data_IF_065276800791
#
_entry.id   IF_065276800791
#
_cell.length_a   1.000
_cell.length_b   1.000
_cell.length_c   1.000
_cell.angle_alpha   90.00
_cell.angle_beta   90.00
_cell.angle_gamma   90.00
#
_symmetry.space_group_name_H-M   'P 1'
#
loop_
_entity.id
_entity.type
_entity.pdbx_description
1 polymer ?
#
# COMPACT_ATOMS: atom_id res chain seq x y z
N UNK A 1 -13.18 18.70 -52.94
CA UNK A 1 -12.58 19.52 -51.60
C UNK A 1 -12.86 18.65 -49.95
N UNK A 2 -12.00 17.53 -50.12
CA UNK A 2 -12.12 17.05 -48.76
C UNK A 2 -11.17 17.09 -48.20
N UNK A 3 -11.33 17.51 -46.67
CA UNK A 3 -10.36 17.89 -45.77
C UNK A 3 -10.89 17.12 -44.74
N UNK A 4 -9.69 15.88 -44.73
CA UNK A 4 -8.82 15.18 -44.03
C UNK A 4 -8.35 15.79 -43.03
N UNK A 5 -9.49 16.17 -42.07
CA UNK A 5 -9.10 16.36 -40.58
C UNK A 5 -8.66 15.62 -39.86
N UNK A 6 -7.00 15.33 -39.82
CA UNK A 6 -5.91 14.84 -38.92
C UNK A 6 -6.19 15.54 -37.42
N UNK A 7 -6.88 14.39 -36.61
CA UNK A 7 -7.10 14.39 -35.06
C UNK A 7 -5.64 14.13 -34.67
N UNK A 8 -5.13 15.05 -34.33
CA UNK A 8 -3.76 14.84 -33.30
C UNK A 8 -4.72 14.75 -32.15
N UNK A 9 -4.78 13.22 -31.90
CA UNK A 9 -4.86 12.78 -30.56
C UNK A 9 -3.89 12.73 -29.59
N UNK A 10 -3.88 13.99 -29.29
CA UNK A 10 -2.63 14.34 -27.86
C UNK A 10 -2.74 13.68 -26.47
N UNK A 11 -2.69 11.87 -26.93
CA UNK A 11 -2.55 10.98 -25.82
C UNK A 11 -1.07 10.85 -25.23
N UNK A 12 -0.76 11.38 -25.13
CA UNK A 12 0.81 11.47 -24.29
C UNK A 12 -0.24 11.75 -22.82
N UNK A 13 0.40 11.00 -21.98
CA UNK A 13 0.00 11.72 -20.48
C UNK A 13 1.48 12.09 -20.02
N UNK A 14 0.99 13.69 -20.09
CA UNK A 14 2.17 14.73 -19.76
C UNK A 14 2.90 13.76 -18.62
N UNK A 15 4.30 14.37 -19.21
CA UNK A 15 5.57 13.69 -18.08
C UNK A 15 5.83 13.80 -16.86
N UNK A 16 4.90 15.20 -16.63
CA UNK A 16 4.37 15.32 -15.27
C UNK A 16 3.74 14.54 -14.53
N UNK A 17 2.59 14.25 -15.08
CA UNK A 17 1.51 13.86 -14.29
C UNK A 17 1.96 12.11 -13.96
N UNK A 18 2.62 11.84 -14.94
CA UNK A 18 3.22 10.51 -14.83
C UNK A 18 4.31 10.59 -13.15
N UNK A 19 5.04 11.26 -13.17
CA UNK A 19 6.04 11.96 -12.08
C UNK A 19 5.42 12.19 -11.12
N UNK A 20 4.47 12.84 -11.18
CA UNK A 20 3.12 12.98 -9.74
C UNK A 20 2.75 11.55 -9.39
N UNK A 21 2.22 10.56 -10.42
CA UNK A 21 1.30 9.72 -9.80
C UNK A 21 2.99 8.43 -9.27
N UNK A 22 3.26 8.36 -9.92
CA UNK A 22 4.80 7.93 -9.18
C UNK A 22 5.36 8.33 -8.08
N UNK A 23 5.59 9.24 -8.11
CA UNK A 23 6.20 9.71 -6.58
C UNK A 23 5.37 9.94 -5.62
N UNK A 24 4.06 9.84 -5.35
CA UNK A 24 3.12 9.41 -4.93
C UNK A 24 2.68 7.95 -4.31
N UNK A 25 2.65 7.44 -5.72
CA UNK A 25 2.92 5.73 -5.39
C UNK A 25 3.81 5.37 -4.73
N UNK A 26 4.83 5.69 -4.75
CA UNK A 26 6.48 5.64 -3.81
C UNK A 26 6.74 5.84 -2.83
N UNK A 27 6.02 7.24 -2.20
CA UNK A 27 5.58 7.77 -0.93
C UNK A 27 4.54 6.69 -0.08
N UNK A 28 3.76 6.60 -0.71
CA UNK A 28 2.29 5.40 0.26
C UNK A 28 3.20 4.09 0.16
N UNK A 29 4.09 3.62 -0.72
CA UNK A 29 4.34 2.64 -0.67
C UNK A 29 5.73 2.34 0.60
N UNK A 30 6.14 3.50 0.77
CA UNK A 30 7.60 3.85 1.50
C UNK A 30 7.02 3.46 3.21
N UNK A 31 5.62 4.59 3.27
CA UNK A 31 4.99 4.98 4.47
C UNK A 31 4.56 3.00 4.64
N UNK A 32 3.44 2.40 3.96
CA UNK A 32 3.39 1.65 4.31
C UNK A 32 4.27 -0.32 4.67
N UNK A 33 4.88 0.20 3.88
CA UNK A 33 6.39 -0.14 4.59
C UNK A 33 7.19 -0.54 5.49
N UNK A 34 7.38 1.02 5.82
CA UNK A 34 7.91 1.05 6.95
C UNK A 34 6.83 1.34 8.55
N UNK A 35 5.51 1.11 7.96
CA UNK A 35 4.81 1.26 9.20
C UNK A 35 4.57 -0.69 9.61
N UNK A 36 4.69 -1.79 8.12
CA UNK A 36 4.53 -2.63 8.40
C UNK A 36 5.97 -3.14 8.82
N UNK A 37 7.18 -2.68 8.74
CA UNK A 37 8.57 -2.94 8.94
C UNK A 37 8.62 -2.72 10.68
N UNK A 38 7.95 -1.42 10.88
CA UNK A 38 7.77 -1.16 12.55
C UNK A 38 7.22 -2.22 13.68
N UNK A 39 5.95 -2.61 12.88
CA UNK A 39 5.55 -3.44 12.89
C UNK A 39 5.79 -5.25 13.53
N UNK A 40 6.70 -5.27 12.56
CA UNK A 40 7.24 -6.65 12.07
C UNK A 40 8.32 -7.28 12.92
N UNK A 41 8.94 -6.43 14.17
CA UNK A 41 9.90 -7.06 14.82
C UNK A 41 9.11 -7.57 16.37
N UNK A 42 8.69 -8.60 16.10
CA UNK A 42 7.82 -9.36 17.04
C UNK A 42 8.13 -9.13 18.52
N UNK A 43 8.83 -8.35 19.07
CA UNK A 43 9.58 -8.03 20.43
C UNK A 43 8.66 -6.36 20.52
N UNK A 44 8.78 -5.96 19.60
CA UNK A 44 8.39 -4.31 19.75
C UNK A 44 7.04 -4.15 19.37
N UNK A 45 6.58 -5.07 18.65
CA UNK A 45 4.78 -4.88 18.86
C UNK A 45 4.11 -5.99 20.07
N UNK A 46 5.03 -6.61 20.65
CA UNK A 46 4.53 -7.09 21.97
C UNK A 46 4.12 -6.09 22.70
N UNK A 47 5.36 -5.20 23.19
CA UNK A 47 5.63 -3.89 23.89
C UNK A 47 4.30 -2.69 23.65
N UNK A 48 4.76 -2.43 22.51
CA UNK A 48 3.85 -1.39 22.39
C UNK A 48 2.47 -2.07 22.33
N UNK A 49 2.25 -2.70 22.08
CA UNK A 49 0.53 -3.56 22.27
C UNK A 49 0.40 -3.48 23.19
N UNK A 50 1.33 -4.21 24.74
CA UNK A 50 1.01 -4.01 26.21
C UNK A 50 0.82 -2.64 26.63
N UNK A 51 1.62 -1.77 26.26
CA UNK A 51 1.56 -0.42 26.86
C UNK A 51 0.17 0.36 26.03
N UNK A 52 0.07 0.04 24.96
CA UNK A 52 -1.50 0.63 24.74
C UNK A 52 -2.98 -0.33 25.65
N UNK A 53 -2.36 -1.28 25.67
CA UNK A 53 -3.52 -2.24 26.05
C UNK A 53 -3.57 -1.46 27.80
N UNK A 54 -2.50 -1.42 28.26
CA UNK A 54 -2.10 -0.56 29.88
C UNK A 54 -3.02 0.48 29.62
N UNK A 55 -2.76 1.40 28.78
CA UNK A 55 -3.13 2.42 28.59
C UNK A 55 -4.51 2.56 29.14
N UNK A 56 -5.68 1.89 28.16
CA UNK A 56 -6.70 1.26 28.21
C UNK A 56 -7.44 0.83 29.66
N UNK A 57 -6.60 0.03 30.14
CA UNK A 57 -6.58 -0.59 31.58
C UNK A 57 -6.71 0.89 32.60
N UNK A 58 -5.56 1.41 32.25
CA UNK A 58 -5.60 2.62 33.28
C UNK A 58 -6.39 3.56 32.99
N UNK A 59 -7.16 3.98 32.08
CA UNK A 59 -7.81 4.88 31.79
C UNK A 59 -8.95 4.09 31.77
N UNK A 60 -9.38 3.02 32.49
CA UNK A 60 -10.84 2.04 32.61
C UNK A 60 -11.91 2.11 31.54
N UNK A 61 -11.48 2.21 30.09
CA UNK A 61 -12.05 2.31 28.84
C UNK A 61 -12.88 0.55 28.65
N UNK A 62 -13.78 0.40 29.53
CA UNK A 62 -14.48 -0.95 29.70
C UNK A 62 -14.77 -0.93 28.57
N UNK A 63 -15.61 0.00 27.43
CA UNK A 63 -16.12 -0.55 26.56
C UNK A 63 -15.21 -1.10 25.24
N UNK A 64 -13.87 -0.81 25.52
CA UNK A 64 -13.23 -0.90 24.23
C UNK A 64 -12.32 -2.30 24.92
N UNK A 65 -11.81 -2.47 25.55
CA UNK A 65 -11.53 -3.61 26.45
C UNK A 65 -12.33 -4.75 25.93
N UNK A 66 -13.46 -4.76 26.80
CA UNK A 66 -14.45 -5.69 26.28
C UNK A 66 -14.90 -5.94 24.77
N UNK A 67 -14.78 -5.21 23.69
CA UNK A 67 -15.10 -5.31 22.22
C UNK A 67 -13.91 -6.09 21.86
N UNK A 68 -12.60 -5.65 22.25
CA UNK A 68 -11.44 -6.26 21.89
C UNK A 68 -11.76 -7.80 22.37
N UNK A 69 -12.05 -8.12 23.19
CA UNK A 69 -11.69 -9.75 24.29
C UNK A 69 -13.48 -10.65 23.54
N UNK A 70 -14.21 -9.40 23.34
CA UNK A 70 -15.37 -10.47 22.41
C UNK A 70 -15.31 -10.37 20.90
N UNK A 71 -14.43 -9.54 20.51
CA UNK A 71 -14.02 -9.88 19.08
C UNK A 71 -12.59 -11.13 18.75
N UNK A 72 -11.59 -11.10 19.96
CA UNK A 72 -10.56 -11.90 19.54
C UNK A 72 -11.48 -13.32 20.38
N UNK A 73 -12.23 -13.45 21.58
CA UNK A 73 -12.80 -14.46 22.18
C UNK A 73 -11.90 -15.07 23.55
N UNK A 74 -11.17 -14.11 23.56
CA UNK A 74 -10.14 -14.02 24.88
C UNK A 74 -10.27 -13.36 26.21
N UNK A 75 -9.40 -13.60 27.01
CA UNK A 75 -9.26 -13.03 28.29
C UNK A 75 -8.41 -12.65 28.42
N UNK A 76 -8.16 -11.34 28.98
CA UNK A 76 -6.48 -10.95 29.67
C UNK A 76 -5.44 -10.99 28.84
N UNK A 77 -4.59 -10.07 28.95
CA UNK A 77 -3.76 -9.43 27.52
C UNK A 77 -2.70 -10.50 27.62
N UNK A 78 -1.64 -10.85 28.77
CA UNK A 78 -0.98 -11.90 27.97
C UNK A 78 -1.53 -13.22 29.16
N UNK A 79 -1.81 -13.08 30.39
CA UNK A 79 -2.46 -14.04 30.31
C UNK A 79 -4.20 -14.29 30.85
N UNK A 80 -4.89 -14.77 30.98
CA UNK A 80 -6.21 -14.95 31.18
C UNK A 80 -6.55 -14.16 32.45
N UNK A 81 -5.34 -13.90 33.92
CA UNK A 81 -5.86 -13.08 34.71
C UNK A 81 -5.08 -11.89 34.88
N UNK A 82 -4.49 -11.79 34.05
CA UNK A 82 -3.46 -10.68 33.17
C UNK A 82 -4.18 -9.33 32.36
N UNK A 83 -4.71 -8.30 33.42
CA UNK A 83 -5.65 -6.70 33.05
C UNK A 83 -6.90 -7.71 32.89
N UNK A 84 -8.11 -8.50 33.03
CA UNK A 84 -9.02 -8.52 33.06
C UNK A 84 -9.73 -7.88 32.90
N UNK A 85 -11.13 -8.11 31.81
CA UNK A 85 -12.19 -7.39 32.24
C UNK A 85 -13.08 -8.51 32.43
N UNK A 86 -13.78 -8.16 33.38
CA UNK A 86 -14.43 -6.79 33.83
C UNK A 86 -13.28 -6.53 35.39
N UNK A 87 -12.91 -5.15 35.32
CA UNK A 87 -11.80 -4.76 36.03
C UNK A 87 -11.90 -5.19 36.96
N UNK A 88 -11.19 -5.73 38.36
CA UNK A 88 -11.49 -6.27 39.61
C UNK A 88 -11.59 -4.86 40.23
N UNK A 89 -12.33 -4.51 41.03
CA UNK A 89 -12.84 -3.55 42.09
C UNK A 89 -13.05 -3.74 43.01
N UNK A 90 -12.07 -3.46 44.11
CA UNK A 90 -11.61 -3.83 45.49
C UNK A 90 -13.43 -3.96 46.56
N UNK A 91 -14.35 -2.98 45.40
CA UNK A 91 -15.72 -2.77 46.39
C UNK A 91 -16.90 -3.95 45.58
N UNK A 92 -16.51 -4.61 44.26
CA UNK A 92 -17.45 -5.70 43.64
C UNK A 92 -16.91 -6.86 44.29
N UNK A 93 -15.94 -7.22 44.44
CA UNK A 93 -15.30 -8.67 44.59
C UNK A 93 -15.17 -9.69 43.37
N UNK A 94 -15.46 -8.54 42.42
CA UNK A 94 -15.22 -9.02 41.40
C UNK A 94 -13.68 -10.13 40.83
N UNK A 95 -13.72 -11.59 40.48
CA UNK A 95 -12.12 -12.10 40.73
C UNK A 95 -11.98 -12.16 39.40
N UNK A 96 -10.92 -12.01 38.74
CA UNK A 96 -10.19 -11.92 37.65
C UNK A 96 -10.38 -13.04 36.74
N UNK A 97 -10.48 -14.31 37.41
CA UNK A 97 -11.05 -15.67 37.19
C UNK A 97 -12.28 -15.54 36.40
N UNK A 98 -13.68 -14.57 36.53
CA UNK A 98 -14.72 -13.97 36.22
C UNK A 98 -14.96 -14.68 34.44
N UNK A 99 -13.84 -13.86 33.80
CA UNK A 99 -13.98 -14.42 32.45
C UNK A 99 -13.63 -15.38 32.22
N UNK A 100 -12.75 -16.39 32.45
CA UNK A 100 -12.64 -17.24 32.39
C UNK A 100 -13.49 -18.56 32.82
N UNK A 101 -14.37 -18.47 34.02
CA UNK A 101 -15.26 -19.48 34.01
C UNK A 101 -16.36 -19.24 33.39
N UNK A 102 -16.86 -17.70 33.28
CA UNK A 102 -18.44 -17.57 32.27
C UNK A 102 -17.80 -17.73 31.10
N UNK A 103 -17.01 -17.33 30.67
CA UNK A 103 -16.71 -17.76 29.06
C UNK A 103 -16.57 -18.68 28.66
N UNK A 104 -15.93 -19.80 29.80
CA UNK A 104 -14.81 -20.49 28.86
C UNK A 104 -13.90 -20.40 28.00
N UNK A 105 -13.23 -19.24 28.19
CA UNK A 105 -11.87 -18.92 27.42
C UNK A 105 -11.01 -18.56 28.67
N UNK A 106 -9.94 -19.72 28.11
CA UNK A 106 -8.82 -19.84 28.60
C UNK A 106 -7.47 -19.44 28.02
N UNK A 107 -8.07 -19.18 26.43
CA UNK A 107 -7.07 -18.37 25.91
C UNK A 107 -6.35 -16.91 25.73
N UNK A 108 -5.21 -15.92 26.19
CA UNK A 108 -4.64 -14.94 25.78
C UNK A 108 -5.09 -14.10 24.78
N UNK A 109 -5.13 -13.04 24.68
CA UNK A 109 -5.71 -12.01 23.96
C UNK A 109 -4.31 -11.76 22.92
N UNK A 110 -3.33 -11.71 23.43
CA UNK A 110 -1.72 -11.91 23.14
C UNK A 110 -1.68 -12.59 21.40
N UNK A 111 -2.31 -13.43 21.59
CA UNK A 111 -1.79 -14.74 20.30
C UNK A 111 -2.53 -14.03 19.58
N UNK A 112 -4.14 -13.96 19.40
CA UNK A 112 -4.88 -13.66 18.33
C UNK A 112 -4.71 -12.57 17.59
N UNK A 113 -4.25 -11.54 18.86
CA UNK A 113 -4.24 -10.06 18.52
C UNK A 113 -2.85 -10.18 17.39
N UNK A 114 -1.80 -10.59 17.99
CA UNK A 114 -0.78 -10.59 17.26
C UNK A 114 -0.99 -11.60 15.71
N UNK A 115 -1.92 -12.21 15.42
CA UNK A 115 -1.88 -13.31 14.57
C UNK A 115 -2.51 -12.20 13.17
N UNK A 116 -3.79 -11.37 14.05
CA UNK A 116 -4.46 -10.75 13.04
C UNK A 116 -3.47 -9.40 12.50
N UNK A 117 -2.91 -9.04 13.54
CA UNK A 117 -1.63 -7.49 13.27
C UNK A 117 -0.61 -7.89 12.30
N UNK A 118 -0.31 -9.44 12.38
CA UNK A 118 0.54 -9.74 11.52
C UNK A 118 0.06 -10.32 9.54
N UNK A 119 -1.07 -10.13 10.28
CA UNK A 119 -2.05 -10.51 8.40
C UNK A 119 -2.17 -9.61 7.68
N UNK A 120 -2.68 -8.26 8.92
CA UNK A 120 -2.50 -7.01 8.23
C UNK A 120 -1.53 -6.21 7.80
N UNK A 121 -0.52 -6.92 8.12
CA UNK A 121 1.02 -6.37 7.93
C UNK A 121 1.34 -6.82 6.50
N UNK A 122 1.52 -8.28 6.67
CA UNK A 122 1.23 -9.12 5.08
C UNK A 122 0.93 -8.74 4.27
N UNK A 123 -0.86 -8.30 4.07
CA UNK A 123 -1.05 -8.03 3.34
C UNK A 123 -1.06 -6.01 2.88
N UNK A 124 -0.40 -5.68 3.37
CA UNK A 124 -0.06 -3.78 3.32
C UNK A 124 1.21 -4.22 2.21
N UNK A 125 2.40 -5.06 2.63
CA UNK A 125 3.40 -5.83 2.01
C UNK A 125 3.33 -6.41 0.53
N UNK A 126 2.19 -6.98 0.65
CA UNK A 126 1.71 -7.54 -1.01
C UNK A 126 1.51 -6.39 -1.59
N UNK A 127 0.70 -5.47 -1.09
CA UNK A 127 -0.30 -4.31 -2.08
C UNK A 127 1.08 -3.82 -2.22
N UNK A 128 2.25 -3.21 -1.41
CA UNK A 128 2.95 -2.29 -1.39
C UNK A 128 3.74 -2.84 -2.87
N UNK A 129 4.41 -4.27 -2.49
CA UNK A 129 5.18 -5.11 -4.11
C UNK A 129 4.00 -5.00 -5.36
N UNK A 130 2.49 -5.42 -5.22
CA UNK A 130 1.82 -4.80 -6.46
C UNK A 130 1.67 -3.55 -6.95
N UNK A 131 1.78 -2.96 -6.15
CA UNK A 131 1.96 -1.28 -6.28
C UNK A 131 2.93 -0.89 -7.21
N UNK A 132 4.02 -1.42 -6.39
CA UNK A 132 5.78 -1.01 -7.20
C UNK A 132 6.02 -1.51 -8.55
N UNK A 133 5.28 -2.93 -8.70
CA UNK A 133 5.33 -3.91 -9.61
C UNK A 133 4.35 -3.61 -10.54
N UNK A 134 3.12 -2.81 -10.85
CA UNK A 134 2.33 -1.77 -11.27
C UNK A 134 3.16 -0.44 -12.02
N UNK A 135 4.00 -0.10 -10.77
CA UNK A 135 4.30 1.05 -11.64
C UNK A 135 5.43 1.08 -12.97
N UNK A 136 5.83 -0.39 -12.15
CA UNK A 136 7.59 -0.57 -12.88
C UNK A 136 7.04 -0.99 -14.65
N UNK A 137 5.47 -1.27 -14.80
CA UNK A 137 5.16 -1.62 -15.98
C UNK A 137 4.86 -0.95 -16.62
N UNK A 138 3.77 0.54 -15.94
CA UNK A 138 3.63 1.46 -16.85
C UNK A 138 4.71 2.09 -17.26
N UNK A 139 6.02 2.58 -16.50
CA UNK A 139 7.05 3.23 -16.69
C UNK A 139 7.39 2.20 -17.71
N UNK A 140 7.88 1.17 -18.04
CA UNK A 140 8.45 0.14 -19.11
C UNK A 140 7.45 0.25 -20.62
N UNK A 141 5.98 0.45 -20.14
CA UNK A 141 5.25 0.71 -21.37
C UNK A 141 5.30 2.11 -21.96
N UNK A 142 5.74 3.27 -20.89
CA UNK A 142 5.74 4.53 -21.52
C UNK A 142 7.03 4.39 -22.22
N UNK A 143 8.02 4.22 -21.47
CA UNK A 143 9.21 3.87 -22.44
C UNK A 143 9.77 3.30 -23.68
N UNK A 144 8.95 2.35 -23.63
CA UNK A 144 8.94 1.54 -25.15
C UNK A 144 8.43 2.68 -25.80
N UNK A 145 7.32 2.91 -25.87
CA UNK A 145 6.48 4.07 -26.87
C UNK A 145 6.90 5.16 -26.82
N UNK A 146 7.97 5.53 -26.00
CA UNK A 146 8.91 6.61 -26.22
C UNK A 146 10.00 6.51 -27.22
N UNK A 147 10.74 5.52 -27.01
CA UNK A 147 11.29 4.88 -27.78
C UNK A 147 10.70 4.38 -29.57
N UNK A 148 9.83 3.98 -29.56
CA UNK A 148 9.39 3.71 -31.25
C UNK A 148 8.90 5.01 -31.82
N UNK A 149 8.45 6.11 -30.84
CA UNK A 149 8.18 7.72 -31.16
C UNK A 149 9.53 8.08 -31.44
N UNK A 150 10.46 8.06 -31.16
CA UNK A 150 11.69 8.66 -31.30
C UNK A 150 12.10 8.00 -32.66
N UNK A 151 12.35 7.06 -33.40
CA UNK A 151 12.73 6.33 -33.93
C UNK A 151 11.37 6.50 -35.12
N UNK A 152 10.58 6.90 -35.09
CA UNK A 152 9.57 7.21 -36.15
C UNK A 152 9.87 8.57 -36.70
N UNK A 153 10.29 9.46 -35.68
CA UNK A 153 11.12 10.89 -35.97
C UNK A 153 12.36 11.16 -36.74
N UNK A 154 13.31 10.04 -36.37
CA UNK A 154 14.80 9.51 -37.13
C UNK A 154 14.11 9.54 -38.49
N UNK A 155 13.27 8.52 -39.07
CA UNK A 155 12.69 7.91 -40.12
C UNK A 155 12.61 9.06 -41.06
N UNK A 156 11.62 10.08 -40.25
CA UNK A 156 11.07 11.32 -40.62
C UNK A 156 12.10 12.07 -41.51
N UNK A 157 12.79 12.21 -40.49
CA UNK A 157 14.42 13.32 -40.94
C UNK A 157 15.10 13.08 -41.80
N UNK A 158 15.66 11.72 -41.90
CA UNK A 158 16.20 10.71 -43.45
C UNK A 158 15.63 11.39 -44.56
N UNK A 159 14.16 11.38 -44.16
CA UNK A 159 13.57 10.89 -45.92
C UNK A 159 13.51 12.93 -46.59
N UNK A 160 13.35 13.40 -45.61
CA UNK A 160 13.12 14.67 -46.16
C UNK A 160 14.12 15.58 -46.68
N UNK A 161 15.30 15.20 -46.40
CA UNK A 161 16.77 15.44 -47.40
C UNK A 161 17.04 14.39 -48.63
N UNK A 162 16.44 13.06 -48.73
CA UNK A 162 16.74 12.51 -50.05
C UNK A 162 15.37 13.00 -50.75
N UNK A 163 13.99 13.87 -50.47
CA UNK A 163 13.19 13.81 -51.50
C UNK A 163 14.01 14.96 -52.32
N UNK A 164 14.05 15.82 -51.73
CA UNK A 164 14.81 16.93 -51.70
C UNK A 164 15.40 17.02 -53.25
N UNK A 165 16.76 16.07 -52.77
CA UNK A 165 17.59 15.57 -54.03
C UNK A 165 16.84 15.10 -55.42
N UNK A 166 16.27 14.18 -55.28
CA UNK A 166 14.72 13.32 -55.92
C UNK A 166 14.65 14.46 -56.86
N UNK A 167 14.27 15.51 -56.48
CA UNK A 167 13.25 16.44 -57.19
C UNK A 167 14.22 17.38 -57.74
N UNK A 168 14.90 17.74 -57.50
CA UNK A 168 16.38 18.69 -57.96
C UNK A 168 16.72 17.99 -59.23
N UNK A 169 17.38 16.23 -58.83
CA UNK A 169 17.88 15.60 -60.17
C UNK A 169 16.86 15.16 -61.31
N UNK A 170 15.59 15.08 -60.74
CA UNK A 170 14.63 14.73 -61.69
C UNK A 170 14.06 16.47 -63.01
N UNK A 171 14.63 17.80 -62.48
CA UNK A 171 14.28 18.62 -63.00
C UNK A 171 15.56 18.93 -63.94
N UNK A 172 16.91 18.34 -63.61
CA UNK A 172 18.49 18.31 -64.57
C UNK A 172 18.03 17.97 -65.79
N UNK A 173 16.79 16.88 -66.09
CA UNK A 173 16.77 15.57 -67.20
C UNK A 173 15.96 16.44 -68.13
N UNK A 174 15.02 17.63 -67.95
CA UNK A 174 14.09 18.42 -68.60
C UNK A 174 14.49 19.31 -69.66
N UNK A 175 15.80 19.39 -69.26
CA UNK A 175 16.69 20.06 -70.60
C UNK A 175 17.69 19.60 -71.49
#
# INVERSE_FOLDING_TARGET
>A
MRWIRNTKRNSGVRPIQLAILTAMTIYITSIGTLSGTYLSTGDSITCSLETQWRHLFQNKDEQRVRAIQDAFRCCGFRTPRDMPWPFPSASHGIDPTTCSHQFRRSASCLGPWMAEERKAAGILVTVAWGVFVWGVVVVTVAMRRQNDASRFEELDYEEQPRRGREIEGGRALEY
#
